data_IF_280545550205
#
_entry.id   IF_280545550205
#
_cell.length_a   1.000
_cell.length_b   1.000
_cell.length_c   1.000
_cell.angle_alpha   90.00
_cell.angle_beta   90.00
_cell.angle_gamma   90.00
#
_symmetry.space_group_name_H-M   'P 1'
#
loop_
_entity.id
_entity.type
_entity.pdbx_description
1 polymer ?
#
# COMPACT_ATOMS: atom_id res chain seq x y z
N UNK A 1 20.95 -8.81 -30.45
CA UNK A 1 21.41 -8.07 -29.13
C UNK A 1 20.03 -8.09 -28.87
N UNK A 2 19.61 -9.33 -27.80
CA UNK A 2 18.44 -9.39 -26.87
C UNK A 2 18.13 -7.86 -26.25
N UNK A 3 17.40 -7.53 -26.05
CA UNK A 3 17.09 -5.92 -24.75
C UNK A 3 17.35 -6.66 -23.25
N UNK A 4 17.51 -5.98 -23.18
CA UNK A 4 18.02 -6.14 -21.36
C UNK A 4 17.10 -6.36 -20.66
N UNK A 5 16.72 -6.98 -19.94
CA UNK A 5 15.02 -7.18 -19.19
C UNK A 5 15.41 -6.15 -18.35
N UNK A 6 13.86 -5.57 -18.41
CA UNK A 6 13.85 -4.46 -17.39
C UNK A 6 13.18 -4.88 -16.48
N UNK A 7 13.23 -4.00 -15.53
CA UNK A 7 12.99 -4.21 -14.06
C UNK A 7 11.11 -3.32 -13.77
N UNK A 8 10.46 -4.24 -12.51
CA UNK A 8 9.33 -3.63 -12.36
C UNK A 8 9.46 -3.41 -10.61
N UNK A 9 9.39 -2.39 -9.95
CA UNK A 9 9.44 -2.38 -8.60
C UNK A 9 7.69 -1.95 -8.10
N UNK A 10 7.37 -3.01 -7.12
CA UNK A 10 6.29 -2.56 -6.30
C UNK A 10 6.54 -2.26 -4.75
N UNK A 11 6.26 -0.91 -4.74
CA UNK A 11 6.23 -0.29 -2.90
C UNK A 11 4.65 -0.98 -2.19
N UNK A 12 4.57 -1.08 -1.39
CA UNK A 12 3.74 -1.73 -0.80
C UNK A 12 3.71 -2.10 0.69
N UNK A 13 2.89 -1.33 1.84
CA UNK A 13 2.91 -1.61 2.62
C UNK A 13 2.56 -3.15 2.93
N UNK A 14 2.89 -4.32 3.90
CA UNK A 14 2.78 -5.17 3.92
C UNK A 14 1.08 -6.10 4.46
N UNK A 15 0.39 -5.26 4.93
CA UNK A 15 -0.62 -5.35 5.75
C UNK A 15 -1.82 -5.74 4.62
N UNK A 16 -1.75 -7.56 4.65
CA UNK A 16 -2.68 -8.54 3.72
C UNK A 16 -3.92 -7.21 2.72
N UNK A 17 -4.86 -6.60 3.52
CA UNK A 17 -5.65 -5.75 2.89
C UNK A 17 -4.74 -4.65 1.58
N UNK A 18 -3.90 -4.29 1.69
CA UNK A 18 -2.68 -3.44 1.26
C UNK A 18 -1.95 -4.17 0.19
N UNK A 19 -1.38 -5.18 0.51
CA UNK A 19 -0.62 -5.91 -0.61
C UNK A 19 -0.67 -7.13 -0.98
N UNK A 20 -2.08 -7.21 -0.86
CA UNK A 20 -2.79 -8.63 -1.59
C UNK A 20 -2.57 -8.43 -3.25
N UNK A 21 -3.09 -7.50 -3.48
CA UNK A 21 -3.42 -6.78 -5.10
C UNK A 21 -2.07 -6.03 -5.93
N UNK A 22 -0.98 -5.86 -5.15
CA UNK A 22 0.01 -6.04 -5.48
C UNK A 22 1.00 -6.83 -5.94
N UNK A 23 0.54 -8.09 -4.68
CA UNK A 23 1.68 -9.40 -5.02
C UNK A 23 0.96 -10.40 -6.24
N UNK A 24 -0.53 -10.15 -6.34
CA UNK A 24 -1.21 -10.53 -7.40
C UNK A 24 -0.80 -10.36 -8.71
N UNK A 25 -0.52 -8.97 -8.76
CA UNK A 25 -0.22 -8.09 -9.96
C UNK A 25 1.26 -8.89 -10.31
N UNK A 26 2.20 -8.50 -9.34
CA UNK A 26 3.36 -9.28 -9.67
C UNK A 26 3.70 -10.91 -9.90
N UNK A 27 2.63 -11.59 -9.23
CA UNK A 27 2.59 -12.86 -9.83
C UNK A 27 2.48 -12.95 -11.69
N UNK A 28 1.50 -12.40 -11.89
CA UNK A 28 1.49 -12.36 -13.44
C UNK A 28 2.50 -11.72 -13.96
N UNK A 29 3.33 -10.97 -13.65
CA UNK A 29 4.61 -10.25 -14.28
C UNK A 29 5.49 -11.43 -14.31
N UNK A 30 5.66 -11.96 -12.90
CA UNK A 30 6.65 -13.63 -12.58
C UNK A 30 6.41 -14.53 -14.13
N UNK A 31 4.87 -15.26 -14.12
CA UNK A 31 4.66 -16.11 -15.02
C UNK A 31 4.64 -15.54 -16.73
N UNK A 32 4.58 -13.91 -16.85
CA UNK A 32 4.68 -13.57 -18.21
C UNK A 32 6.10 -13.92 -18.66
N UNK A 33 7.37 -13.81 -17.43
CA UNK A 33 8.57 -14.03 -17.56
C UNK A 33 9.65 -12.70 -18.59
N UNK A 34 9.04 -11.50 -18.79
CA UNK A 34 8.96 -10.54 -19.28
C UNK A 34 9.91 -9.72 -18.72
N UNK A 35 9.48 -9.12 -17.77
CA UNK A 35 9.94 -8.53 -16.44
C UNK A 35 10.97 -8.77 -15.20
N UNK A 36 11.72 -8.22 -14.58
CA UNK A 36 12.15 -8.50 -13.66
C UNK A 36 11.22 -7.88 -12.32
N UNK A 37 10.72 -8.67 -11.31
CA UNK A 37 10.00 -8.75 -10.64
C UNK A 37 10.43 -7.95 -9.34
N UNK A 38 10.57 -6.90 -8.08
CA UNK A 38 10.90 -6.33 -7.65
C UNK A 38 9.76 -5.70 -6.76
N UNK A 39 10.05 -6.32 -5.45
CA UNK A 39 8.68 -6.11 -4.27
C UNK A 39 9.78 -5.17 -3.31
N UNK A 40 9.35 -3.98 -2.75
CA UNK A 40 9.89 -3.59 -1.63
C UNK A 40 8.27 -3.08 -1.01
N UNK A 41 9.25 -3.92 0.40
CA UNK A 41 8.21 -3.72 1.46
C UNK A 41 8.24 -3.27 2.94
N UNK A 42 7.79 -3.47 3.76
CA UNK A 42 8.83 -3.86 5.29
C UNK A 42 9.30 -5.53 6.01
N UNK A 43 9.72 -5.83 6.52
CA UNK A 43 10.30 -7.16 6.84
C UNK A 43 8.75 -8.44 7.02
N UNK A 44 7.47 -8.15 7.74
CA UNK A 44 6.56 -9.13 7.53
C UNK A 44 6.07 -9.37 6.00
N UNK A 45 6.03 -8.69 5.23
CA UNK A 45 5.76 -9.64 3.53
C UNK A 45 6.99 -10.19 3.24
N UNK A 46 8.15 -10.46 3.33
CA UNK A 46 9.44 -11.09 3.00
C UNK A 46 8.87 -12.75 2.93
N UNK A 47 7.97 -13.42 3.91
CA UNK A 47 7.23 -14.60 4.00
C UNK A 47 6.33 -15.18 2.98
N UNK A 48 6.16 -13.91 2.75
CA UNK A 48 4.73 -14.45 1.24
C UNK A 48 5.27 -13.97 0.12
N UNK A 49 6.20 -13.07 -0.01
CA UNK A 49 6.94 -12.72 -1.30
C UNK A 49 7.78 -14.60 -1.85
N UNK A 50 8.15 -14.75 -0.81
CA UNK A 50 9.32 -16.57 -0.52
C UNK A 50 8.10 -17.54 -1.19
N UNK A 51 6.85 -17.67 -0.47
CA UNK A 51 5.96 -18.36 -1.11
C UNK A 51 5.56 -18.35 -2.17
N UNK A 52 5.48 -17.01 -3.04
CA UNK A 52 5.34 -16.61 -4.02
C UNK A 52 6.61 -17.45 -4.84
N UNK A 53 7.85 -17.26 -4.92
CA UNK A 53 8.46 -17.98 -4.93
C UNK A 53 8.78 -19.38 -5.04
N UNK A 54 8.01 -19.79 -3.89
CA UNK A 54 8.30 -21.36 -3.60
C UNK A 54 7.34 -22.16 -4.60
N UNK A 55 6.47 -21.50 -4.95
CA UNK A 55 5.29 -21.93 -6.01
C UNK A 55 5.73 -22.40 -7.51
N UNK A 56 5.54 -23.61 -7.52
CA UNK A 56 6.22 -24.11 -9.12
C UNK A 56 5.53 -23.72 -10.41
N UNK A 57 6.34 -23.19 -11.32
CA UNK A 57 5.89 -22.61 -12.12
C UNK A 57 6.48 -21.53 -12.78
N UNK A 58 7.03 -20.37 -12.37
CA UNK A 58 8.00 -19.29 -12.58
C UNK A 58 9.16 -19.67 -13.29
N UNK A 59 10.03 -19.06 -14.14
CA UNK A 59 11.10 -19.02 -14.71
C UNK A 59 12.07 -18.22 -14.00
N UNK A 60 10.93 -17.26 -13.54
CA UNK A 60 11.76 -16.33 -12.39
C UNK A 60 11.31 -16.24 -11.21
N UNK A 61 12.01 -15.62 -10.22
CA UNK A 61 11.69 -15.39 -8.64
C UNK A 61 11.48 -13.74 -8.73
N UNK A 62 10.22 -13.32 -7.92
CA UNK A 62 10.47 -12.34 -7.39
C UNK A 62 11.46 -11.94 -6.10
N UNK A 63 12.57 -10.42 -6.29
CA UNK A 63 13.49 -9.92 -5.53
C UNK A 63 12.92 -9.25 -4.68
N UNK A 64 13.15 -9.55 -3.00
CA UNK A 64 12.12 -8.73 -1.99
C UNK A 64 13.49 -8.04 -1.21
N UNK A 65 13.02 -6.47 -1.46
CA UNK A 65 13.96 -5.25 -0.48
C UNK A 65 13.15 -4.89 0.62
N UNK A 66 13.73 -4.81 1.89
CA UNK A 66 13.31 -4.52 2.79
C UNK A 66 13.49 -3.21 2.93
N UNK A 67 12.65 -1.90 3.60
CA UNK A 67 12.45 -0.83 4.00
C UNK A 67 12.56 -1.02 5.35
N UNK A 68 13.38 0.07 5.41
CA UNK A 68 14.09 0.50 7.26
C UNK A 68 12.50 0.55 7.48
N UNK A 69 12.73 0.40 8.98
CA UNK A 69 11.23 1.22 10.11
C UNK A 69 10.76 0.48 10.05
N UNK A 70 9.16 0.74 10.93
CA UNK A 70 7.88 -0.16 11.14
C UNK A 70 6.83 -0.01 10.20
N UNK A 71 5.89 -0.99 10.16
CA UNK A 71 4.99 -1.46 9.15
C UNK A 71 3.75 0.13 9.61
N UNK A 72 2.78 0.10 9.09
CA UNK A 72 1.53 0.43 9.37
C UNK A 72 0.86 0.09 10.68
N UNK A 73 0.94 -1.33 10.70
CA UNK A 73 0.41 -1.99 11.96
C UNK A 73 0.93 -1.92 12.98
N UNK A 74 2.82 -1.74 13.13
CA UNK A 74 3.47 -1.22 14.13
C UNK A 74 3.33 -0.41 14.62
N UNK A 75 2.97 0.88 13.58
CA UNK A 75 2.79 2.49 13.85
C UNK A 75 1.09 2.51 14.85
N UNK A 76 0.38 1.44 14.45
CA UNK A 76 -1.34 2.02 14.62
C UNK A 76 -1.18 1.39 16.03
N UNK A 77 -0.15 -0.02 16.42
CA UNK A 77 0.13 -0.62 17.45
C UNK A 77 0.59 0.19 18.68
N UNK A 78 1.55 1.03 18.46
CA UNK A 78 2.34 2.23 18.89
C UNK A 78 1.07 3.43 19.42
N UNK A 79 0.26 3.48 18.51
CA UNK A 79 -0.20 5.13 18.87
C UNK A 79 -1.80 5.01 19.45
N UNK A 80 -2.62 4.24 18.77
CA UNK A 80 -3.95 3.79 19.07
C UNK A 80 -4.35 2.41 18.66
N UNK A 81 -4.66 1.95 19.93
CA UNK A 81 -4.92 0.68 19.93
C UNK A 81 -6.54 0.07 19.35
N UNK A 82 -7.16 0.98 19.43
CA UNK A 82 -8.72 1.24 19.09
C UNK A 82 -9.62 2.26 18.26
N UNK A 83 -9.11 1.93 16.91
CA UNK A 83 -9.80 2.77 16.25
C UNK A 83 -11.75 2.97 15.84
N UNK A 84 -12.19 2.40 16.58
CA UNK A 84 -13.59 1.92 16.55
C UNK A 84 -14.17 3.23 17.61
N UNK A 85 -15.36 3.62 16.70
CA UNK A 85 -16.08 5.05 17.06
C UNK A 85 -17.49 4.87 17.59
N UNK A 86 -17.95 5.71 18.10
CA UNK A 86 -19.48 5.54 18.33
C UNK A 86 -19.88 5.97 17.01
N UNK A 87 -21.43 5.57 16.26
CA UNK A 87 -21.62 5.73 15.55
C UNK A 87 -22.47 7.27 15.10
N UNK A 88 -22.68 8.21 14.19
CA UNK A 88 -23.33 9.70 14.13
C UNK A 88 -22.21 10.59 13.96
N UNK A 89 -22.21 11.94 13.75
CA UNK A 89 -21.26 12.80 12.58
C UNK A 89 -20.41 12.89 14.30
N UNK A 90 -20.56 13.19 15.33
CA UNK A 90 -19.30 13.10 16.12
C UNK A 90 -18.34 11.91 16.82
N UNK A 91 -19.21 10.81 16.33
CA UNK A 91 -17.95 9.47 16.14
C UNK A 91 -17.41 9.26 14.99
N UNK A 92 -17.96 9.77 14.09
CA UNK A 92 -17.04 9.64 12.53
C UNK A 92 -15.85 10.45 12.85
N UNK A 93 -15.79 11.56 13.13
CA UNK A 93 -14.97 12.89 13.27
C UNK A 93 -13.85 12.29 14.40
N UNK A 94 -14.20 11.79 15.11
CA UNK A 94 -13.19 11.14 16.16
C UNK A 94 -12.80 9.98 15.94
N UNK A 95 -13.55 9.29 14.69
CA UNK A 95 -12.68 8.31 14.09
C UNK A 95 -11.84 8.54 12.92
N UNK A 96 -12.43 10.00 12.20
CA UNK A 96 -11.21 10.35 11.38
C UNK A 96 -10.19 11.00 12.00
N UNK A 97 -9.75 11.29 13.53
CA UNK A 97 -8.70 11.93 13.89
C UNK A 97 -8.08 10.48 14.56
N UNK A 98 -8.33 9.84 15.09
CA UNK A 98 -8.03 8.72 15.42
C UNK A 98 -7.12 7.84 13.94
N UNK A 99 -7.97 7.69 12.82
CA UNK A 99 -7.23 6.85 11.56
C UNK A 99 -5.85 8.00 11.58
N UNK A 100 -6.14 9.31 11.20
CA UNK A 100 -4.92 9.99 10.93
C UNK A 100 -3.81 9.88 12.11
N UNK A 101 -4.22 9.83 13.20
CA UNK A 101 -2.90 10.04 14.30
C UNK A 101 -2.60 8.39 14.42
N UNK A 102 -2.80 7.50 13.77
CA UNK A 102 -2.73 6.08 13.86
C UNK A 102 -1.67 5.62 12.60
N UNK A 103 -1.96 6.47 11.03
CA UNK A 103 -1.30 6.17 10.12
C UNK A 103 -0.37 7.20 9.45
N UNK A 104 -0.28 8.21 10.77
CA UNK A 104 0.30 9.21 10.65
C UNK A 104 1.46 9.24 11.70
N UNK A 105 1.95 8.19 12.52
CA UNK A 105 2.37 8.23 13.69
C UNK A 105 3.70 8.16 13.53
N UNK A 106 4.50 8.66 12.49
CA UNK A 106 6.07 8.83 12.43
C UNK A 106 6.51 10.05 13.26
N UNK A 107 7.80 9.69 13.88
CA UNK A 107 8.74 10.59 14.19
C UNK A 107 9.22 11.14 12.78
N UNK A 108 9.69 12.43 12.80
CA UNK A 108 10.95 12.71 11.55
C UNK A 108 11.94 11.96 11.28
N UNK A 109 12.46 11.41 12.19
CA UNK A 109 13.78 10.77 11.79
C UNK A 109 12.89 9.21 11.60
N UNK A 110 12.03 8.70 11.62
CA UNK A 110 12.20 7.25 11.34
C UNK A 110 11.34 7.47 9.81
N UNK A 111 10.45 8.95 9.55
CA UNK A 111 9.82 8.96 8.23
C UNK A 111 11.37 8.70 7.09
N UNK A 112 12.32 9.92 7.91
CA UNK A 112 13.20 10.34 7.03
C UNK A 112 14.50 8.61 6.68
N UNK A 113 14.03 8.39 7.47
CA UNK A 113 14.81 7.15 7.82
C UNK A 113 14.63 6.15 6.33
N UNK A 114 13.09 5.88 6.72
CA UNK A 114 12.34 5.32 5.38
C UNK A 114 12.60 5.69 4.32
N UNK A 115 11.94 6.87 3.96
CA UNK A 115 12.16 7.44 3.16
C UNK A 115 13.60 7.16 2.10
N UNK A 116 14.48 7.40 3.29
CA UNK A 116 16.19 7.29 2.39
C UNK A 116 16.01 5.94 2.13
N UNK A 117 15.84 4.89 2.80
CA UNK A 117 15.57 3.46 2.48
C UNK A 117 14.98 3.13 0.99
N UNK A 118 13.89 4.09 0.92
CA UNK A 118 13.25 3.82 -0.38
C UNK A 118 14.20 4.32 -1.85
N UNK A 119 14.37 5.48 -1.52
CA UNK A 119 15.08 6.10 -2.39
C UNK A 119 16.69 5.12 -3.05
N UNK A 120 17.09 4.57 -2.16
CA UNK A 120 18.58 3.89 -2.42
C UNK A 120 18.03 2.53 -2.72
N UNK A 121 16.58 1.94 -2.37
CA UNK A 121 16.01 0.86 -3.11
C UNK A 121 15.63 1.29 -4.73
N UNK A 122 15.15 2.64 -5.21
CA UNK A 122 15.10 2.89 -6.57
C UNK A 122 16.22 3.45 -7.23
N UNK A 123 17.38 3.64 -6.81
CA UNK A 123 18.99 3.74 -6.73
C UNK A 123 19.08 2.07 -7.78
N UNK A 124 19.17 1.33 -6.65
CA UNK A 124 19.48 -0.09 -7.00
C UNK A 124 18.56 -0.49 -8.06
N UNK A 125 17.35 -0.51 -7.54
CA UNK A 125 16.86 -1.30 -9.16
C UNK A 125 16.46 -0.18 -10.28
N UNK A 126 16.85 0.56 -10.33
CA UNK A 126 16.40 1.64 -11.11
C UNK A 126 15.29 0.80 -12.30
N UNK A 127 14.00 0.76 -11.70
CA UNK A 127 13.12 0.20 -12.67
C UNK A 127 12.31 0.98 -13.74
N UNK A 128 11.98 0.50 -14.94
CA UNK A 128 11.06 1.15 -15.77
C UNK A 128 9.93 1.99 -15.28
N UNK A 129 9.25 0.90 -14.50
CA UNK A 129 8.08 1.93 -13.69
C UNK A 129 8.00 1.43 -12.27
N UNK A 130 7.29 2.01 -11.90
CA UNK A 130 7.19 1.85 -9.89
C UNK A 130 5.57 1.73 -9.37
N UNK A 131 5.45 0.90 -9.01
CA UNK A 131 4.02 0.49 -8.94
C UNK A 131 3.86 0.48 -6.93
N UNK A 132 3.06 1.17 -7.05
CA UNK A 132 2.68 2.01 -5.67
C UNK A 132 1.66 2.20 -4.91
N UNK A 133 1.68 1.24 -3.79
CA UNK A 133 0.37 1.69 -2.83
C UNK A 133 0.48 3.09 -2.47
N UNK A 134 -0.54 4.11 -2.70
CA UNK A 134 -0.93 4.92 -1.72
C UNK A 134 -0.67 5.60 -0.40
N UNK A 135 -1.26 4.23 0.42
CA UNK A 135 -0.72 4.43 1.69
C UNK A 135 0.45 4.25 2.50
N UNK A 136 1.22 3.48 1.53
CA UNK A 136 2.73 4.06 1.74
C UNK A 136 3.33 5.45 1.08
N UNK A 137 3.13 6.36 2.02
CA UNK A 137 3.26 7.54 1.57
C UNK A 137 4.75 7.62 1.71
N UNK A 138 5.46 7.30 2.34
CA UNK A 138 7.17 7.41 2.33
C UNK A 138 7.89 7.03 0.75
N UNK A 139 7.01 5.78 0.14
CA UNK A 139 7.48 5.49 -1.02
C UNK A 139 7.07 6.13 -1.87
N UNK A 140 5.99 6.57 -1.95
CA UNK A 140 5.52 7.52 -3.06
C UNK A 140 6.08 8.58 -3.51
N UNK A 141 6.58 9.74 -2.02
CA UNK A 141 7.15 10.39 -1.89
C UNK A 141 8.56 10.12 -2.47
N UNK A 142 9.35 8.86 -1.97
CA UNK A 142 10.54 8.50 -2.71
C UNK A 142 10.14 9.13 -3.90
N UNK A 143 9.52 7.87 -4.48
CA UNK A 143 9.08 8.07 -6.22
C UNK A 143 9.07 8.84 -7.00
N UNK A 144 8.05 10.13 -6.66
CA UNK A 144 7.66 11.29 -7.17
C UNK A 144 9.30 11.88 -6.87
N UNK A 145 9.71 12.06 -5.57
CA UNK A 145 11.45 12.77 -5.46
C UNK A 145 11.87 12.59 -6.70
N UNK A 146 12.78 10.91 -6.96
CA UNK A 146 13.23 10.68 -7.92
C UNK A 146 12.58 10.73 -9.45
N UNK A 147 11.53 11.51 -9.47
CA UNK A 147 11.13 11.24 -10.86
C UNK A 147 10.88 9.92 -11.67
N UNK A 148 10.32 9.45 -10.72
CA UNK A 148 10.08 7.76 -11.64
C UNK A 148 8.54 7.70 -12.15
N UNK A 149 8.20 6.82 -13.15
CA UNK A 149 7.08 6.70 -13.78
C UNK A 149 6.66 5.25 -13.06
N UNK A 150 5.24 6.60 -12.28
CA UNK A 150 4.44 6.11 -10.87
C UNK A 150 3.25 5.37 -11.37
N UNK A 151 2.71 4.47 -11.23
CA UNK A 151 1.76 3.47 -11.78
C UNK A 151 0.72 3.81 -10.13
N UNK A 152 -0.17 3.79 -9.72
CA UNK A 152 -0.86 3.62 -8.81
C UNK A 152 -1.36 2.31 -8.36
N UNK A 153 -1.47 0.87 -7.47
CA UNK A 153 -2.43 0.37 -7.80
C UNK A 153 -2.64 0.42 -5.84
N UNK A 154 -4.16 0.67 -6.30
CA UNK A 154 -4.84 0.66 -4.72
C UNK A 154 -6.11 -0.32 -4.44
N UNK A 155 -6.19 -0.79 -2.97
CA UNK A 155 -6.97 -2.22 -3.23
C UNK A 155 -8.60 -1.49 -2.50
N UNK A 156 -9.23 -0.48 -3.12
CA UNK A 156 -9.93 0.52 -3.22
C UNK A 156 -11.08 0.35 -4.41
N UNK A 157 -12.41 0.56 -4.29
CA UNK A 157 -13.65 0.45 -5.06
C UNK A 157 -13.04 2.05 -5.50
N UNK A 158 -13.06 2.65 -7.13
CA UNK A 158 -12.75 3.97 -8.18
C UNK A 158 -13.44 4.66 -6.54
N UNK A 159 -14.97 5.15 -6.60
CA UNK A 159 -15.94 5.87 -5.55
C UNK A 159 -14.91 6.63 -4.45
N UNK A 160 -13.35 5.57 -3.39
CA UNK A 160 -13.27 6.26 -2.91
C UNK A 160 -12.02 6.60 -3.26
N UNK A 161 -11.39 6.60 -4.46
CA UNK A 161 -10.27 7.65 -5.31
C UNK A 161 -10.94 8.72 -5.97
N UNK A 162 -11.84 8.52 -6.44
CA UNK A 162 -13.01 9.77 -6.77
C UNK A 162 -13.45 10.61 -5.74
N UNK A 163 -13.40 10.69 -4.73
CA UNK A 163 -14.59 10.66 -3.69
C UNK A 163 -14.46 12.55 -3.16
N UNK A 164 -13.42 13.00 -3.62
CA UNK A 164 -13.20 14.66 -3.06
C UNK A 164 -13.44 14.72 -5.05
N UNK A 165 -13.62 14.98 -5.51
CA UNK A 165 -13.61 15.24 -6.96
C UNK A 165 -14.80 15.17 -7.80
N UNK A 166 -16.02 14.60 -7.32
CA UNK A 166 -17.34 14.48 -6.93
C UNK A 166 -18.26 15.86 -7.30
N UNK A 167 -18.83 16.01 -8.92
CA UNK A 167 -19.48 17.01 -8.76
C UNK A 167 -20.53 17.05 -8.10
N UNK A 168 -21.69 18.31 -7.78
CA UNK A 168 -22.53 18.72 -7.30
C UNK A 168 -22.83 18.10 -5.71
N UNK A 169 -21.29 18.10 -4.85
CA UNK A 169 -21.14 17.55 -3.69
C UNK A 169 -21.92 15.70 -3.50
N UNK A 170 -21.53 15.24 -4.72
CA UNK A 170 -22.03 14.02 -4.52
C UNK A 170 -21.62 12.62 -3.45
N UNK A 171 -20.24 13.36 -3.06
CA UNK A 171 -19.98 12.88 -1.70
C UNK A 171 -21.05 12.74 -0.52
N UNK A 172 -22.01 13.33 -0.76
CA UNK A 172 -22.47 13.66 0.71
C UNK A 172 -24.20 12.63 0.32
N UNK A 173 -24.29 12.28 -1.03
CA UNK A 173 -25.35 12.09 -1.19
C UNK A 173 -25.66 10.19 -2.24
N UNK A 174 -24.33 10.06 -2.65
CA UNK A 174 -24.01 9.07 -4.16
C UNK A 174 -23.20 8.19 -3.15
N UNK A 175 -22.21 8.28 -2.39
CA UNK A 175 -21.51 7.47 -1.49
C UNK A 175 -21.79 7.09 -0.17
N UNK A 176 -21.99 6.26 0.54
CA UNK A 176 -21.85 6.28 2.03
C UNK A 176 -20.31 6.19 1.92
N UNK A 177 -19.98 6.93 3.58
CA UNK A 177 -18.52 6.53 3.70
C UNK A 177 -18.25 5.74 4.55
N UNK A 178 -16.90 5.60 3.98
CA UNK A 178 -15.78 4.29 5.00
C UNK A 178 -16.88 3.95 6.29
N UNK A 179 -17.12 3.10 6.70
CA UNK A 179 -17.15 3.32 8.25
C UNK A 179 -18.60 3.30 8.81
N UNK A 180 -19.34 4.49 7.80
CA UNK A 180 -20.99 4.82 8.02
C UNK A 180 -22.15 3.36 7.43
N UNK A 181 -21.41 2.68 7.44
CA UNK A 181 -22.77 1.89 7.29
C UNK A 181 -23.22 1.31 8.43
N UNK A 182 -25.01 1.17 8.48
CA UNK A 182 -25.00 0.44 9.96
C UNK A 182 -25.02 -0.66 9.48
N UNK A 183 -24.19 -1.85 10.60
CA UNK A 183 -24.32 -3.11 10.50
C UNK A 183 -26.21 -3.12 10.71
N UNK A 184 -26.08 -3.93 9.57
CA UNK A 184 -27.26 -4.59 9.82
C UNK A 184 -26.97 -5.87 10.40
N UNK A 185 -27.41 -5.76 12.13
CA UNK A 185 -27.94 -7.15 12.68
C UNK A 185 -28.97 -8.09 12.52
N UNK A 186 -28.46 -8.78 11.56
CA UNK A 186 -29.09 -9.76 11.40
C UNK A 186 -29.27 -10.39 12.57
N UNK A 187 -30.46 -10.23 13.58
CA UNK A 187 -30.70 -11.01 14.40
C UNK A 187 -31.26 -12.62 13.99
N UNK A 188 -30.21 -13.39 14.16
CA UNK A 188 -30.90 -14.70 14.06
C UNK A 188 -32.10 -14.78 15.27
N UNK A 189 -33.39 -14.86 14.85
CA UNK A 189 -34.78 -15.06 15.34
C UNK A 189 -34.57 -17.29 15.07
#
# INVERSE_FOLDING_TARGET
MTPAIQSILFLTSPEHGQSNVGLAVAEEFLQSGEYEVHIASFHPLAARVQAINNQAGFDRVARFHTIAGLSMSELVARGTPNICHKPGIAGTLDGCEKINKSVLAWSPEEYLRSYRSCLEILKVVQPVVVVVDPLLHLGLDAARSAQMKIVILWPVPLKDVVIMVQPKLGILWKYPLCATMPYFNESKD
#
